data_IF_220683858809
#
_entry.id   IF_220683858809
#
_cell.length_a   1.000
_cell.length_b   1.000
_cell.length_c   1.000
_cell.angle_alpha   90.00
_cell.angle_beta   90.00
_cell.angle_gamma   90.00
#
_symmetry.space_group_name_H-M   'P 1'
#
loop_
_entity.id
_entity.type
_entity.pdbx_description
1 polymer ?
#
# COMPACT_ATOMS: atom_id res chain seq x y z
N UNK A 1 -73.85 -10.54 40.83
CA UNK A 1 -73.54 -9.50 40.56
C UNK A 1 -71.85 -9.76 40.11
N UNK A 2 -70.80 -10.24 39.64
CA UNK A 2 -69.33 -10.26 40.62
C UNK A 2 -68.67 -9.94 39.59
N UNK A 3 -68.75 -8.63 40.05
CA UNK A 3 -66.59 -8.11 39.25
C UNK A 3 -66.09 -9.16 39.26
N UNK A 4 -64.92 -9.63 38.44
CA UNK A 4 -64.15 -9.74 38.11
C UNK A 4 -62.61 -8.75 38.00
N UNK A 5 -62.02 -9.02 38.96
CA UNK A 5 -60.69 -8.54 38.54
C UNK A 5 -59.67 -9.31 38.80
N UNK A 6 -58.93 -10.50 38.43
CA UNK A 6 -57.75 -10.60 37.69
C UNK A 6 -56.23 -9.74 38.81
N UNK A 7 -55.76 -11.36 39.04
CA UNK A 7 -54.96 -11.60 40.16
C UNK A 7 -53.72 -11.73 38.79
N UNK A 8 -53.02 -10.96 38.62
CA UNK A 8 -51.56 -10.86 37.11
C UNK A 8 -51.01 -12.19 37.71
N UNK A 9 -51.18 -13.32 37.64
CA UNK A 9 -49.91 -14.07 37.53
C UNK A 9 -48.34 -13.81 36.56
N UNK A 10 -47.66 -13.17 37.75
CA UNK A 10 -46.24 -13.17 37.41
C UNK A 10 -45.85 -14.60 37.22
N UNK A 11 -45.61 -14.96 36.05
CA UNK A 11 -45.28 -16.08 35.00
C UNK A 11 -43.81 -15.93 35.29
N UNK A 12 -43.44 -16.82 36.60
CA UNK A 12 -41.87 -17.42 36.45
C UNK A 12 -41.21 -17.46 35.22
N UNK A 13 -40.14 -16.93 34.85
CA UNK A 13 -39.92 -17.36 33.73
C UNK A 13 -38.74 -19.12 34.51
N UNK A 14 -39.28 -20.03 33.50
CA UNK A 14 -38.67 -21.09 33.61
C UNK A 14 -36.92 -21.05 33.64
N UNK A 15 -36.61 -21.50 34.70
CA UNK A 15 -34.56 -21.50 35.10
C UNK A 15 -34.04 -22.10 33.63
N UNK A 16 -33.25 -21.34 33.14
CA UNK A 16 -32.53 -22.04 31.29
C UNK A 16 -31.89 -23.28 32.06
N UNK A 17 -31.71 -24.39 31.51
CA UNK A 17 -30.88 -25.98 32.12
C UNK A 17 -29.44 -25.03 32.07
N UNK A 18 -28.73 -25.04 33.13
CA UNK A 18 -27.34 -25.06 33.65
C UNK A 18 -26.34 -25.03 32.35
N UNK A 19 -26.59 -25.50 31.27
CA UNK A 19 -25.71 -25.51 29.88
C UNK A 19 -26.09 -24.75 29.11
N UNK A 20 -27.51 -24.19 29.03
CA UNK A 20 -27.57 -22.78 28.27
C UNK A 20 -26.99 -21.56 28.79
N UNK A 21 -27.05 -21.43 30.50
CA UNK A 21 -26.77 -20.50 31.37
C UNK A 21 -24.95 -20.50 31.08
N UNK A 22 -24.17 -21.42 30.93
CA UNK A 22 -22.58 -21.60 30.72
C UNK A 22 -22.68 -21.06 29.39
N UNK A 23 -23.11 -21.73 28.15
CA UNK A 23 -22.96 -21.19 27.01
C UNK A 23 -23.03 -19.44 26.76
N UNK A 24 -24.31 -19.18 27.42
CA UNK A 24 -24.39 -17.38 27.48
C UNK A 24 -23.46 -16.89 28.25
N UNK A 25 -23.01 -16.94 28.83
CA UNK A 25 -21.33 -16.60 29.77
C UNK A 25 -20.74 -16.78 29.55
N UNK A 26 -20.25 -17.74 28.36
CA UNK A 26 -19.24 -18.10 27.50
C UNK A 26 -19.29 -16.54 25.97
N UNK A 27 -20.33 -17.07 25.70
CA UNK A 27 -20.75 -15.90 24.37
C UNK A 27 -20.06 -14.31 25.06
N UNK A 28 -21.12 -14.22 26.34
CA UNK A 28 -20.54 -12.64 26.86
C UNK A 28 -19.14 -12.48 27.09
N UNK A 29 -18.35 -13.55 27.64
CA UNK A 29 -16.96 -13.42 27.93
C UNK A 29 -16.15 -13.31 26.58
N UNK A 30 -16.61 -13.87 25.62
CA UNK A 30 -15.64 -13.75 24.27
C UNK A 30 -16.19 -12.44 23.32
N UNK A 31 -17.32 -11.63 23.70
CA UNK A 31 -17.85 -10.54 23.52
C UNK A 31 -17.20 -9.84 23.65
N UNK A 32 -16.66 -9.61 25.09
CA UNK A 32 -16.05 -8.37 25.72
C UNK A 32 -14.58 -8.58 25.83
N UNK A 33 -14.09 -9.79 25.24
CA UNK A 33 -12.61 -9.94 24.60
C UNK A 33 -12.59 -9.50 23.38
N UNK A 34 -13.63 -9.63 22.87
CA UNK A 34 -13.21 -9.25 21.24
C UNK A 34 -13.46 -7.74 21.18
N UNK A 35 -14.30 -6.94 22.14
CA UNK A 35 -14.87 -4.96 22.22
C UNK A 35 -13.02 -4.87 22.79
N UNK A 36 -12.52 -5.64 23.73
CA UNK A 36 -11.19 -5.30 24.47
C UNK A 36 -9.79 -5.39 23.29
N UNK A 37 -9.98 -6.10 22.48
CA UNK A 37 -9.20 -6.51 21.71
C UNK A 37 -9.39 -5.68 20.34
N UNK A 38 -10.50 -5.03 20.21
CA UNK A 38 -10.62 -4.14 19.13
C UNK A 38 -10.24 -2.20 19.33
N UNK A 39 -10.91 -2.02 20.66
CA UNK A 39 -10.16 -1.23 21.75
C UNK A 39 -8.72 -1.06 21.84
N UNK A 40 -8.03 -1.70 21.40
CA UNK A 40 -6.76 -1.86 21.86
C UNK A 40 -5.93 -1.71 20.92
N UNK A 41 -6.24 -2.41 19.31
CA UNK A 41 -6.11 -2.02 18.06
C UNK A 41 -6.09 -0.56 17.83
N UNK A 42 -7.17 -0.11 18.23
CA UNK A 42 -8.07 1.49 17.49
C UNK A 42 -6.75 2.33 18.51
N UNK A 43 -6.01 1.47 19.52
CA UNK A 43 -5.72 2.65 20.77
C UNK A 43 -4.06 3.17 19.92
N UNK A 44 -3.58 1.77 19.02
CA UNK A 44 -2.34 1.68 18.67
C UNK A 44 -2.27 2.79 16.98
N UNK A 45 -3.24 2.46 16.83
CA UNK A 45 -3.30 3.56 15.19
C UNK A 45 -3.73 5.06 15.45
N UNK A 46 -4.60 5.56 17.05
CA UNK A 46 -4.14 6.46 17.13
C UNK A 46 -3.31 7.02 17.56
N UNK A 47 -2.25 6.04 18.15
CA UNK A 47 -0.60 6.54 18.84
C UNK A 47 0.24 6.88 17.83
N UNK A 48 -0.10 6.24 16.69
CA UNK A 48 0.91 6.31 15.68
C UNK A 48 0.56 7.79 14.93
N UNK A 49 -0.78 7.81 14.39
CA UNK A 49 -1.36 9.26 14.01
C UNK A 49 -0.64 10.03 15.02
N UNK A 50 -0.58 10.28 16.40
CA UNK A 50 -0.69 11.41 16.91
C UNK A 50 1.30 11.53 17.13
N UNK A 51 2.36 10.71 16.91
CA UNK A 51 3.39 10.69 16.89
C UNK A 51 3.36 11.17 15.43
N UNK A 52 3.11 10.72 14.20
CA UNK A 52 3.45 11.31 12.92
C UNK A 52 3.21 12.54 12.42
N UNK A 53 2.04 13.35 13.54
CA UNK A 53 1.92 15.02 13.76
C UNK A 53 2.75 15.49 14.51
N UNK A 54 3.17 15.24 15.21
CA UNK A 54 4.46 15.46 16.28
C UNK A 54 5.88 15.67 15.10
N UNK A 55 6.35 14.43 14.27
CA UNK A 55 7.44 14.20 13.71
C UNK A 55 6.95 15.31 12.62
N UNK A 56 5.67 15.90 12.17
CA UNK A 56 5.45 16.39 11.10
C UNK A 56 5.86 18.10 11.37
N UNK A 57 5.30 18.33 12.65
CA UNK A 57 6.17 19.66 13.47
C UNK A 57 7.06 19.86 13.55
N UNK A 58 8.07 18.64 13.78
CA UNK A 58 9.50 18.82 13.91
C UNK A 58 10.19 19.47 12.69
N UNK A 59 9.93 18.59 12.03
CA UNK A 59 10.14 18.58 10.39
C UNK A 59 9.60 20.14 9.92
N UNK A 60 8.68 20.73 10.02
CA UNK A 60 8.47 21.84 9.86
C UNK A 60 9.28 23.04 10.72
N UNK A 61 9.46 23.00 11.75
CA UNK A 61 10.42 23.49 12.21
C UNK A 61 11.64 23.67 11.79
N UNK A 62 12.36 22.40 11.47
CA UNK A 62 13.13 22.25 10.86
C UNK A 62 13.52 22.84 9.47
N UNK A 63 12.96 22.55 8.67
CA UNK A 63 12.76 23.65 7.08
C UNK A 63 12.36 24.93 7.69
N UNK A 64 11.92 25.28 8.45
CA UNK A 64 11.80 26.83 8.63
C UNK A 64 12.76 28.09 9.49
N UNK A 65 13.48 27.37 10.25
CA UNK A 65 14.74 27.40 10.72
C UNK A 65 16.04 27.69 9.42
N UNK A 66 15.85 26.44 8.50
CA UNK A 66 16.96 26.41 6.93
C UNK A 66 16.32 27.89 6.08
N UNK A 67 15.16 27.95 6.12
CA UNK A 67 15.01 29.01 5.71
C UNK A 67 15.38 30.00 5.55
N UNK A 68 14.88 30.75 7.34
CA UNK A 68 15.79 31.89 7.46
C UNK A 68 16.89 31.72 8.14
N UNK A 69 18.09 30.77 8.10
CA UNK A 69 19.43 31.03 7.63
C UNK A 69 19.67 31.02 6.37
N UNK A 70 18.94 30.39 4.96
CA UNK A 70 19.16 30.64 3.70
C UNK A 70 18.85 32.35 3.60
N UNK A 71 17.47 32.72 3.85
CA UNK A 71 17.14 34.13 4.14
C UNK A 71 18.03 34.93 4.72
N UNK A 72 18.47 34.49 5.61
CA UNK A 72 19.98 35.40 6.23
C UNK A 72 21.08 35.36 5.24
N UNK A 73 21.62 33.96 4.92
CA UNK A 73 22.49 34.50 3.87
C UNK A 73 22.24 35.40 2.77
N UNK A 74 21.47 35.47 2.36
CA UNK A 74 21.39 36.26 1.28
C UNK A 74 21.31 37.50 1.23
N UNK A 75 20.70 38.06 2.28
CA UNK A 75 20.46 39.08 2.87
C UNK A 75 21.97 39.94 3.40
N UNK A 76 22.76 38.56 3.97
CA UNK A 76 24.21 39.19 3.90
C UNK A 76 25.22 39.26 2.51
N UNK A 77 24.45 38.42 1.50
CA UNK A 77 25.18 38.75 0.50
C UNK A 77 24.54 40.18 -0.35
N UNK A 78 23.69 39.98 -0.33
CA UNK A 78 22.77 41.50 -0.77
C UNK A 78 23.43 42.47 -0.23
N UNK A 79 23.01 42.95 1.42
CA UNK A 79 23.83 44.07 1.84
C UNK A 79 25.09 44.23 2.45
N UNK A 80 25.74 43.81 1.39
CA UNK A 80 27.19 43.83 0.75
C UNK A 80 27.10 45.80 0.75
N UNK A 81 28.21 46.99 1.79
CA UNK A 81 27.20 47.88 1.28
C UNK A 81 28.74 48.54 0.18
N UNK A 82 27.98 49.49 -0.55
CA UNK A 82 28.70 50.64 -1.32
C UNK A 82 28.84 51.49 -0.14
N UNK A 83 29.98 51.81 -0.09
CA UNK A 83 30.91 52.10 0.68
C UNK A 83 30.62 54.19 0.83
N UNK A 84 30.11 54.57 2.01
CA UNK A 84 29.46 55.79 1.71
C UNK A 84 30.46 56.66 1.32
N UNK A 85 30.20 57.83 0.61
CA UNK A 85 30.76 58.92 0.07
C UNK A 85 30.15 60.26 0.98
N UNK A 86 31.21 60.82 1.73
CA UNK A 86 31.23 62.28 1.71
C UNK A 86 30.15 62.90 2.91
N UNK A 87 31.22 63.61 3.97
CA UNK A 87 30.27 64.93 4.52
C UNK A 87 32.24 65.42 4.96
N UNK A 88 32.16 66.79 4.51
CA UNK A 88 33.16 66.93 4.34
C UNK A 88 34.26 67.93 5.09
N UNK A 89 35.51 68.31 4.64
CA UNK A 89 36.43 69.11 5.25
C UNK A 89 37.08 69.40 4.17
N UNK A 90 37.39 70.85 4.24
CA UNK A 90 37.31 72.12 3.42
C UNK A 90 38.98 72.18 3.18
N UNK A 91 39.66 72.66 2.97
CA UNK A 91 41.56 73.25 2.66
C UNK A 91 42.14 72.81 1.50
N UNK A 92 42.21 72.63 0.27
CA UNK A 92 43.40 73.44 -0.38
C UNK A 92 44.76 72.64 -0.29
N UNK A 93 45.06 72.95 -1.76
CA UNK A 93 45.85 72.64 -2.57
C UNK A 93 46.73 71.59 -2.76
N UNK A 94 46.87 70.47 -3.44
CA UNK A 94 48.11 70.63 -4.67
C UNK A 94 48.38 70.90 -5.66
N UNK A 95 48.88 71.46 -6.61
CA UNK A 95 49.49 71.97 -7.50
C UNK A 95 50.99 71.07 -7.89
N UNK A 96 50.52 69.71 -8.68
CA UNK A 96 51.73 69.36 -9.17
C UNK A 96 52.06 67.74 -9.68
N UNK A 97 51.95 67.44 -10.97
CA UNK A 97 53.15 66.70 -11.46
C UNK A 97 53.02 65.01 -10.55
N UNK A 98 52.40 64.61 -11.67
CA UNK A 98 53.34 63.74 -12.92
C UNK A 98 52.39 62.40 -13.28
N UNK A 99 52.70 62.28 -14.25
CA UNK A 99 52.43 60.97 -15.12
C UNK A 99 52.68 59.70 -14.69
N UNK A 100 52.38 58.29 -14.90
CA UNK A 100 52.42 57.46 -14.93
C UNK A 100 51.04 56.38 -15.76
N UNK A 101 50.84 55.82 -16.56
CA UNK A 101 49.62 55.18 -16.44
C UNK A 101 49.70 53.41 -16.29
N UNK A 102 49.13 53.09 -15.34
CA UNK A 102 49.15 52.03 -14.53
C UNK A 102 47.77 51.34 -14.64
N UNK A 103 48.28 49.91 -15.90
CA UNK A 103 47.37 48.90 -16.43
C UNK A 103 46.25 48.81 -15.27
N UNK A 104 45.30 48.65 -15.98
CA UNK A 104 43.99 48.09 -15.05
C UNK A 104 43.99 46.60 -15.33
N UNK A 105 44.71 46.15 -14.48
CA UNK A 105 44.56 44.64 -13.99
C UNK A 105 43.62 44.29 -13.19
N UNK A 106 42.37 44.18 -13.62
CA UNK A 106 41.21 43.33 -12.68
C UNK A 106 41.94 41.62 -12.53
N UNK A 107 42.62 41.96 -11.55
CA UNK A 107 43.05 40.20 -10.78
C UNK A 107 41.47 39.61 -10.34
N UNK A 108 40.83 39.19 -11.27
CA UNK A 108 39.47 38.77 -10.63
C UNK A 108 40.16 37.07 -9.54
N UNK A 109 40.28 37.56 -8.73
CA UNK A 109 40.30 37.33 -7.90
C UNK A 109 38.97 35.84 -7.82
N UNK A 110 39.94 34.68 -7.71
CA UNK A 110 39.16 33.40 -7.77
C UNK A 110 38.66 33.42 -6.64
N UNK A 111 37.48 33.60 -5.76
CA UNK A 111 37.12 33.77 -4.43
C UNK A 111 37.20 31.84 -4.24
N UNK A 112 37.60 31.75 -3.30
CA UNK A 112 37.63 29.54 -3.11
C UNK A 112 36.41 29.40 -2.59
N UNK A 113 35.30 30.48 -2.29
CA UNK A 113 33.78 30.17 -1.90
C UNK A 113 33.16 29.60 -3.17
N UNK A 114 33.78 30.27 -4.48
CA UNK A 114 32.82 29.56 -5.65
C UNK A 114 33.79 28.21 -6.00
N UNK A 115 34.83 28.21 -5.66
CA UNK A 115 35.13 26.29 -5.68
C UNK A 115 34.12 25.28 -5.08
N UNK A 116 33.73 25.83 -4.10
CA UNK A 116 33.42 25.24 -3.09
C UNK A 116 31.14 25.10 -3.52
N UNK A 117 30.85 26.45 -3.81
CA UNK A 117 29.48 26.13 -4.41
C UNK A 117 29.69 25.18 -5.98
N UNK A 118 30.82 25.33 -7.10
CA UNK A 118 30.78 24.76 -8.08
C UNK A 118 30.54 22.90 -7.55
N UNK A 119 31.70 22.62 -6.62
CA UNK A 119 31.83 21.22 -5.94
C UNK A 119 30.70 21.03 -5.80
N UNK A 120 29.79 21.53 -4.87
CA UNK A 120 28.51 21.13 -4.50
C UNK A 120 27.35 21.16 -5.23
N UNK A 121 27.32 21.86 -6.13
CA UNK A 121 26.24 21.55 -7.85
C UNK A 121 26.90 20.49 -8.40
N UNK A 122 28.12 20.08 -8.45
CA UNK A 122 28.32 18.93 -9.44
C UNK A 122 27.97 17.74 -8.35
N UNK A 123 27.87 17.59 -7.18
CA UNK A 123 27.69 16.69 -6.34
C UNK A 123 26.16 16.51 -6.22
N UNK A 124 25.36 17.78 -6.18
CA UNK A 124 23.85 17.72 -6.29
C UNK A 124 23.50 17.20 -7.78
N UNK A 125 24.12 17.28 -9.11
CA UNK A 125 23.56 17.58 -10.36
C UNK A 125 24.16 15.62 -10.60
N UNK A 126 24.89 15.17 -9.93
CA UNK A 126 25.29 13.50 -9.78
C UNK A 126 24.36 12.75 -8.86
N UNK A 127 24.12 13.20 -7.83
CA UNK A 127 22.70 12.55 -6.86
C UNK A 127 21.48 12.78 -8.08
N UNK A 128 21.31 13.84 -8.60
CA UNK A 128 20.14 13.59 -9.36
C UNK A 128 19.66 12.77 -10.40
N UNK A 129 20.95 12.73 -10.79
CA UNK A 129 21.45 11.65 -12.01
C UNK A 129 21.44 10.20 -11.44
N UNK A 130 21.45 9.58 -10.18
CA UNK A 130 21.68 8.56 -9.87
C UNK A 130 20.06 8.32 -9.60
N UNK A 131 19.77 9.31 -8.92
CA UNK A 131 17.77 9.29 -8.59
C UNK A 131 16.98 9.47 -9.61
N UNK A 132 17.48 9.46 -10.81
CA UNK A 132 16.75 9.47 -12.05
C UNK A 132 16.61 8.18 -12.65
N UNK A 133 18.10 7.74 -12.30
CA UNK A 133 17.99 6.05 -13.11
C UNK A 133 17.73 4.95 -12.08
N UNK A 134 17.69 5.39 -10.82
CA UNK A 134 16.94 4.67 -9.99
C UNK A 134 15.51 3.89 -9.99
N UNK A 135 14.65 5.70 -9.90
CA UNK A 135 13.37 5.70 -10.78
C UNK A 135 13.21 5.16 -12.29
N UNK A 136 13.54 5.35 -13.03
CA UNK A 136 13.85 4.25 -14.12
C UNK A 136 13.85 3.10 -14.12
N UNK A 137 14.89 2.27 -13.11
CA UNK A 137 14.94 1.29 -12.99
C UNK A 137 13.68 0.34 -11.96
N UNK A 138 13.65 1.39 -10.96
CA UNK A 138 12.33 1.04 -10.18
C UNK A 138 10.65 1.35 -10.86
N UNK A 139 10.84 1.90 -12.29
CA UNK A 139 9.56 2.16 -13.06
C UNK A 139 9.75 0.83 -14.00
N UNK A 140 11.19 0.23 -14.58
CA UNK A 140 10.69 -0.70 -14.97
C UNK A 140 10.48 -2.40 -14.51
N UNK A 141 11.51 -2.22 -13.41
CA UNK A 141 10.80 -3.26 -12.47
C UNK A 141 9.39 -3.57 -12.41
N UNK A 142 9.09 -2.05 -11.81
CA UNK A 142 7.32 -2.40 -11.43
C UNK A 142 6.72 -2.99 -12.19
N UNK A 143 7.32 -2.29 -13.85
CA UNK A 143 6.73 -2.37 -15.11
C UNK A 143 6.18 -3.60 -15.18
N UNK A 144 7.51 -4.68 -15.48
CA UNK A 144 7.99 -5.92 -16.21
C UNK A 144 7.15 -6.72 -15.00
N UNK A 145 7.52 -6.41 -13.62
CA UNK A 145 6.57 -7.01 -12.54
C UNK A 145 5.03 -7.44 -13.30
N UNK A 146 4.24 -6.07 -13.04
CA UNK A 146 3.22 -5.97 -13.42
C UNK A 146 2.75 -6.51 -14.43
N UNK A 147 3.71 -6.44 -15.83
CA UNK A 147 3.21 -7.60 -16.78
C UNK A 147 3.29 -8.34 -16.68
N UNK A 148 4.38 -9.42 -15.93
CA UNK A 148 4.24 -10.65 -15.59
C UNK A 148 3.43 -11.09 -14.97
N UNK A 149 2.53 -10.81 -13.76
CA UNK A 149 1.48 -10.80 -12.91
C UNK A 149 0.39 -10.59 -13.45
N UNK A 150 0.40 -9.50 -14.67
CA UNK A 150 -0.71 -9.70 -15.59
C UNK A 150 -0.73 -10.60 -16.40
N UNK A 151 0.04 -11.57 -17.06
CA UNK A 151 -0.05 -12.60 -18.13
C UNK A 151 -0.33 -13.29 -17.43
N UNK A 152 0.18 -14.15 -16.13
CA UNK A 152 0.09 -15.19 -15.48
C UNK A 152 -1.67 -14.92 -15.00
N UNK A 153 -1.86 -13.43 -14.74
CA UNK A 153 -3.36 -14.07 -13.74
C UNK A 153 -4.36 -13.69 -15.47
N UNK A 154 -3.99 -13.18 -16.78
CA UNK A 154 -4.67 -13.05 -17.65
C UNK A 154 -4.55 -14.31 -19.02
N UNK A 155 -3.52 -14.84 -18.77
CA UNK A 155 -2.95 -16.16 -19.44
C UNK A 155 -3.38 -17.32 -18.72
N UNK A 156 -4.09 -17.40 -17.33
CA UNK A 156 -4.48 -18.40 -16.50
C UNK A 156 -6.23 -18.48 -16.92
N UNK A 157 -6.71 -17.04 -18.35
CA UNK A 157 -8.10 -17.04 -18.36
C UNK A 157 -8.19 -17.08 -19.66
N UNK A 158 -8.28 -18.56 -20.26
CA UNK A 158 -8.71 -18.62 -21.68
C UNK A 158 -10.43 -18.57 -22.02
N UNK A 159 -11.11 -17.40 -22.47
CA UNK A 159 -12.33 -17.40 -22.52
C UNK A 159 -12.82 -17.91 -24.03
N UNK A 160 -11.97 -18.69 -24.93
CA UNK A 160 -12.33 -19.47 -25.89
C UNK A 160 -11.66 -20.58 -26.82
N UNK A 161 -12.20 -21.41 -27.17
CA UNK A 161 -12.02 -22.55 -27.52
C UNK A 161 -10.33 -22.62 -28.30
N UNK A 162 -9.97 -21.98 -28.98
CA UNK A 162 -9.09 -21.48 -29.56
C UNK A 162 -7.65 -21.12 -28.50
N UNK A 163 -8.07 -20.18 -27.79
CA UNK A 163 -7.15 -20.03 -26.60
C UNK A 163 -6.52 -21.00 -25.61
N UNK A 164 -7.55 -22.19 -25.81
CA UNK A 164 -7.35 -23.41 -24.54
C UNK A 164 -6.48 -24.16 -25.55
N UNK A 165 -5.93 -23.98 -26.62
CA UNK A 165 -5.67 -25.37 -27.58
C UNK A 165 -4.53 -24.22 -27.77
N UNK A 166 -3.69 -23.43 -27.56
CA UNK A 166 -2.49 -22.62 -27.63
C UNK A 166 -2.04 -22.89 -26.01
N UNK A 167 -2.92 -22.85 -25.34
CA UNK A 167 -2.17 -22.94 -24.01
C UNK A 167 -1.91 -24.54 -23.76
N UNK A 168 -2.63 -25.54 -24.21
CA UNK A 168 -2.32 -27.19 -24.30
C UNK A 168 -0.91 -27.23 -25.18
N UNK A 169 -1.08 -26.97 -26.14
CA UNK A 169 0.19 -26.83 -27.09
C UNK A 169 2.04 -25.94 -26.56
N UNK A 170 1.56 -25.38 -25.12
CA UNK A 170 2.24 -25.11 -24.63
C UNK A 170 2.78 -25.99 -23.28
N UNK A 171 2.02 -27.02 -23.30
CA UNK A 171 2.66 -28.37 -22.21
C UNK A 171 2.62 -28.08 -20.49
N UNK A 172 1.99 -26.97 -20.05
CA UNK A 172 2.55 -26.70 -19.04
C UNK A 172 1.29 -27.16 -18.12
N UNK A 173 0.24 -27.46 -18.30
CA UNK A 173 -1.58 -27.79 -18.04
C UNK A 173 -1.86 -28.52 -18.51
N UNK A 174 -2.93 -29.32 -18.14
CA UNK A 174 -3.99 -30.24 -18.11
C UNK A 174 -5.38 -29.80 -18.33
N UNK A 175 -5.93 -29.17 -19.24
CA UNK A 175 -7.30 -29.04 -18.68
C UNK A 175 -8.52 -29.98 -18.99
N UNK A 176 -9.38 -30.02 -18.55
CA UNK A 176 -10.38 -30.98 -19.11
C UNK A 176 -12.02 -30.36 -18.82
N UNK A 177 -13.02 -30.44 -19.40
CA UNK A 177 -14.27 -29.94 -19.87
C UNK A 177 -15.06 -30.64 -19.16
N UNK A 178 -16.04 -30.45 -18.17
CA UNK A 178 -17.11 -30.91 -18.35
C UNK A 178 -18.42 -30.78 -17.66
N UNK A 179 -19.70 -31.40 -17.56
CA UNK A 179 -20.31 -30.51 -17.80
C UNK A 179 -21.75 -31.72 -15.93
N UNK A 180 -21.49 -30.36 -15.03
CA UNK A 180 -21.99 -30.89 -14.12
C UNK A 180 -23.69 -30.73 -13.98
N UNK A 181 -24.48 -31.84 -13.54
CA UNK A 181 -25.76 -31.81 -13.01
C UNK A 181 -25.92 -31.49 -11.35
N UNK A 182 -26.83 -30.53 -11.34
CA UNK A 182 -27.05 -30.86 -9.56
C UNK A 182 -27.75 -31.75 -9.06
N UNK A 183 -26.67 -32.84 -8.47
CA UNK A 183 -26.79 -33.83 -7.87
C UNK A 183 -25.80 -34.46 -6.56
N UNK A 184 -26.23 -35.50 -5.96
CA UNK A 184 -25.39 -36.22 -5.25
C UNK A 184 -24.19 -36.82 -5.31
N UNK A 185 -24.44 -37.13 -6.44
CA UNK A 185 -23.40 -38.55 -7.58
C UNK A 185 -22.15 -37.77 -7.31
N UNK A 186 -20.77 -38.07 -7.52
CA UNK A 186 -19.63 -37.25 -7.83
C UNK A 186 -19.61 -38.21 -9.60
N UNK A 187 -19.13 -37.30 -9.81
CA UNK A 187 -18.83 -37.10 -11.52
C UNK A 187 -17.18 -37.20 -11.70
N UNK A 188 -16.61 -38.18 -12.23
CA UNK A 188 -15.03 -38.23 -12.62
C UNK A 188 -14.51 -37.23 -13.46
N UNK A 189 -14.06 -36.28 -12.68
CA UNK A 189 -13.33 -35.13 -14.33
C UNK A 189 -11.69 -35.20 -14.05
N UNK A 190 -10.60 -35.68 -14.98
CA UNK A 190 -9.38 -35.70 -15.00
C UNK A 190 -9.03 -36.37 -13.42
N UNK A 191 -7.75 -35.75 -12.57
CA UNK A 191 -7.47 -36.68 -11.43
C UNK A 191 -8.90 -36.18 -10.24
N UNK A 192 -9.36 -36.14 -10.52
CA UNK A 192 -10.61 -35.37 -9.26
C UNK A 192 -11.87 -35.93 -9.36
N UNK A 193 -12.99 -36.29 -8.34
CA UNK A 193 -14.35 -36.31 -8.77
C UNK A 193 -15.28 -35.10 -8.20
N UNK A 194 -16.10 -34.85 -9.10
CA UNK A 194 -16.79 -33.17 -8.66
C UNK A 194 -18.23 -33.83 -8.75
N UNK A 195 -18.96 -32.92 -7.96
CA UNK A 195 -20.13 -32.67 -7.56
C UNK A 195 -21.42 -31.96 -7.09
N UNK A 196 -22.28 -31.33 -7.43
CA UNK A 196 -22.68 -30.01 -7.97
C UNK A 196 -23.59 -30.22 -6.67
N UNK A 197 -23.68 -29.39 -5.54
CA UNK A 197 -24.76 -29.61 -4.44
C UNK A 197 -26.14 -28.79 -4.68
N UNK A 198 -25.64 -27.62 -5.01
CA UNK A 198 -26.34 -26.16 -5.05
C UNK A 198 -26.13 -25.57 -5.90
N UNK A 199 -27.19 -24.69 -6.86
CA UNK A 199 -26.75 -23.97 -7.34
C UNK A 199 -27.89 -22.59 -6.90
N UNK A 200 -27.54 -21.30 -7.15
CA UNK A 200 -28.57 -20.01 -7.19
C UNK A 200 -28.41 -19.02 -8.07
N UNK A 201 -29.23 -19.01 -9.06
CA UNK A 201 -29.10 -17.91 -10.34
C UNK A 201 -29.23 -16.48 -10.00
N UNK A 202 -30.56 -16.66 -9.00
CA UNK A 202 -30.28 -15.01 -8.08
C UNK A 202 -29.26 -14.16 -7.40
N UNK A 203 -28.21 -14.84 -6.95
CA UNK A 203 -27.20 -14.87 -6.55
C UNK A 203 -25.84 -15.39 -7.32
N UNK A 204 -25.94 -15.85 -8.43
CA UNK A 204 -24.64 -16.18 -9.23
C UNK A 204 -23.67 -17.21 -8.33
N UNK A 205 -24.36 -17.74 -7.62
CA UNK A 205 -23.62 -18.88 -7.04
C UNK A 205 -24.01 -20.27 -6.97
N UNK A 206 -22.99 -21.41 -6.64
CA UNK A 206 -22.78 -22.57 -6.49
C UNK A 206 -22.12 -23.11 -5.73
N UNK A 207 -22.88 -24.07 -4.83
CA UNK A 207 -21.48 -24.93 -3.92
C UNK A 207 -20.96 -26.65 -4.47
N UNK A 208 -19.53 -26.75 -4.64
CA UNK A 208 -19.10 -28.21 -5.05
C UNK A 208 -19.08 -28.89 -4.21
N UNK A 209 -18.79 -29.93 -4.01
CA UNK A 209 -18.03 -30.95 -3.81
C UNK A 209 -17.05 -31.98 -4.36
N UNK A 210 -15.77 -31.50 -3.87
CA UNK A 210 -14.95 -32.42 -4.65
C UNK A 210 -14.47 -33.64 -3.54
N UNK A 211 -13.66 -34.23 -4.20
CA UNK A 211 -13.21 -35.69 -3.97
C UNK A 211 -11.75 -35.88 -4.53
N UNK A 212 -10.92 -36.09 -3.94
CA UNK A 212 -9.73 -35.87 -4.70
C UNK A 212 -8.91 -37.09 -3.69
N UNK A 213 -8.90 -38.71 -4.64
CA UNK A 213 -8.08 -39.58 -3.48
C UNK A 213 -9.14 -39.92 -2.85
N UNK A 214 -9.11 -39.56 -1.32
CA UNK A 214 -9.56 -39.73 0.09
C UNK A 214 -10.12 -38.61 0.66
N UNK A 215 -10.02 -37.41 0.10
CA UNK A 215 -10.03 -36.16 0.95
C UNK A 215 -11.34 -35.62 0.18
N UNK A 216 -12.07 -35.47 1.33
CA UNK A 216 -13.73 -34.68 0.67
C UNK A 216 -13.44 -33.08 1.03
N UNK A 217 -13.15 -32.58 0.04
CA UNK A 217 -13.18 -31.18 -0.22
C UNK A 217 -14.84 -30.22 -0.87
N UNK A 218 -15.36 -29.46 0.30
CA UNK A 218 -16.39 -28.50 0.10
C UNK A 218 -16.67 -27.37 0.03
N UNK A 219 -16.76 -26.46 -1.38
CA UNK A 219 -16.65 -25.27 -1.25
C UNK A 219 -17.78 -24.70 -1.69
N UNK A 220 -18.45 -23.96 -0.83
CA UNK A 220 -19.61 -23.56 -0.68
C UNK A 220 -19.86 -21.94 -1.13
N UNK A 221 -20.87 -21.72 -1.54
CA UNK A 221 -21.00 -20.31 -1.80
C UNK A 221 -20.30 -19.82 -3.31
N UNK A 222 -19.15 -20.62 -4.15
CA UNK A 222 -18.81 -19.81 -4.88
C UNK A 222 -19.15 -18.90 -5.93
N UNK A 223 -18.90 -18.10 -6.49
CA UNK A 223 -19.18 -17.32 -7.77
C UNK A 223 -19.03 -18.07 -8.85
N UNK A 224 -19.84 -17.84 -10.00
CA UNK A 224 -19.65 -18.32 -11.14
C UNK A 224 -18.28 -18.07 -12.02
N UNK A 225 -17.80 -17.06 -11.73
CA UNK A 225 -16.61 -16.40 -12.37
C UNK A 225 -15.47 -16.25 -11.88
N UNK A 226 -15.11 -17.22 -10.63
CA UNK A 226 -14.06 -16.84 -9.69
C UNK A 226 -13.91 -18.29 -9.59
N UNK A 227 -12.09 -18.55 -9.67
CA UNK A 227 -11.49 -19.60 -9.89
C UNK A 227 -11.03 -20.58 -9.06
N UNK A 228 -11.75 -21.49 -8.71
CA UNK A 228 -11.65 -22.47 -7.31
C UNK A 228 -10.46 -22.89 -7.35
N UNK A 229 -9.05 -22.41 -6.54
CA UNK A 229 -7.99 -23.81 -6.70
C UNK A 229 -7.73 -23.91 -5.46
N UNK A 230 -7.39 -25.75 -5.50
CA UNK A 230 -6.98 -26.13 -4.83
C UNK A 230 -5.60 -27.47 -4.62
N UNK A 231 -4.88 -27.67 -3.94
CA UNK A 231 -3.61 -28.52 -3.62
C UNK A 231 -3.84 -29.59 -2.98
N UNK A 232 -3.78 -30.46 -3.92
CA UNK A 232 -3.80 -32.14 -4.03
C UNK A 232 -2.56 -32.06 -2.69
N UNK A 233 -2.89 -33.15 -1.72
CA UNK A 233 -1.38 -33.88 -1.21
C UNK A 233 0.07 -34.17 -2.47
N UNK A 234 -0.68 -34.54 -3.32
CA UNK A 234 0.45 -35.48 -4.14
C UNK A 234 0.50 -34.74 -5.81
N UNK A 235 0.54 -33.49 -5.78
CA UNK A 235 0.46 -32.68 -7.00
C UNK A 235 1.27 -31.86 -6.78
N UNK A 236 2.73 -31.44 -7.44
CA UNK A 236 3.44 -30.49 -7.41
C UNK A 236 2.50 -28.93 -7.87
N UNK A 237 1.64 -29.50 -8.60
CA UNK A 237 0.61 -27.76 -8.76
C UNK A 237 -0.45 -27.91 -8.84
N UNK A 238 -0.87 -26.41 -8.45
CA UNK A 238 -2.46 -26.08 -7.98
C UNK A 238 -3.45 -26.95 -9.07
N UNK A 239 -4.30 -27.33 -8.33
CA UNK A 239 -5.73 -27.70 -9.76
C UNK A 239 -6.97 -26.41 -9.37
N UNK A 240 -7.18 -25.98 -10.64
CA UNK A 240 -7.96 -24.88 -11.31
C UNK A 240 -9.73 -25.16 -11.24
N UNK A 241 -10.42 -25.08 -11.13
CA UNK A 241 -11.76 -25.00 -11.37
C UNK A 241 -12.47 -23.60 -12.12
#
# INVERSE_FOLDING_TARGET
MDEERRGEGLSASPAPPQRILLLAVTLLVCATVFSLFYAFRERRDAQQLAVSQQQMGLTLDQTRSQLDALNAQLSALSARPAAPSAKPIATQHIAKRRARPARIARARAEDPRWKKVEGRLDEQQKLLASTQEDVQKTRADLQNNLTSTRDELNGSIAKTHDELVALEKRGERNYYEFDLTRSKQFQRVGPISLSLRKTSTKHENYTLMMLVEDMHLAKKNVNLYEPVVFYPADSTQPLQL
#
